data_IF_155682971859
#
_entry.id   IF_155682971859
#
_cell.length_a   1.000
_cell.length_b   1.000
_cell.length_c   1.000
_cell.angle_alpha   90.00
_cell.angle_beta   90.00
_cell.angle_gamma   90.00
#
_symmetry.space_group_name_H-M   'P 1'
#
loop_
_entity.id
_entity.type
_entity.pdbx_description
1 polymer ?
#
# COMPACT_ATOMS: atom_id res chain seq x y z
N UNK A 1 -24.92 29.00 -34.51
CA UNK A 1 -24.38 27.84 -33.28
C UNK A 1 -24.54 26.51 -34.07
N UNK A 2 -23.14 26.02 -33.77
CA UNK A 2 -22.69 24.54 -34.77
C UNK A 2 -23.19 23.82 -33.65
N UNK A 3 -24.69 22.70 -34.15
CA UNK A 3 -24.67 21.56 -33.83
C UNK A 3 -23.75 20.90 -32.71
N UNK A 4 -23.71 20.48 -31.22
CA UNK A 4 -22.68 19.73 -30.92
C UNK A 4 -23.02 18.22 -32.03
N UNK A 5 -21.53 17.87 -32.11
CA UNK A 5 -21.73 16.50 -32.98
C UNK A 5 -22.22 15.16 -31.95
N UNK A 6 -22.89 14.41 -32.50
CA UNK A 6 -23.58 13.72 -31.77
C UNK A 6 -22.30 12.49 -31.10
N UNK A 7 -21.98 12.32 -30.01
CA UNK A 7 -21.26 11.57 -28.96
C UNK A 7 -21.11 10.50 -29.69
N UNK A 8 -20.10 9.64 -30.33
CA UNK A 8 -19.90 8.67 -30.41
C UNK A 8 -20.80 7.66 -29.78
N UNK A 9 -20.27 6.56 -30.19
CA UNK A 9 -20.56 5.50 -29.28
C UNK A 9 -19.06 5.50 -28.09
N UNK A 10 -19.68 5.79 -26.65
CA UNK A 10 -18.94 5.99 -25.39
C UNK A 10 -18.62 4.65 -25.13
N UNK A 11 -17.41 4.26 -25.28
CA UNK A 11 -16.94 3.69 -24.50
C UNK A 11 -15.97 3.82 -23.59
N UNK A 12 -16.02 3.72 -22.10
CA UNK A 12 -15.69 3.93 -21.07
C UNK A 12 -14.36 3.49 -20.72
N UNK A 13 -13.96 2.04 -21.56
CA UNK A 13 -12.56 1.51 -21.01
C UNK A 13 -11.36 1.87 -22.22
N UNK A 14 -12.05 2.58 -23.31
CA UNK A 14 -11.01 3.16 -24.63
C UNK A 14 -10.94 4.94 -23.32
N UNK A 15 -11.92 5.50 -23.16
CA UNK A 15 -11.47 6.53 -22.47
C UNK A 15 -10.75 6.51 -21.33
N UNK A 16 -10.85 5.36 -20.42
CA UNK A 16 -9.85 5.57 -19.54
C UNK A 16 -8.34 5.02 -19.50
N UNK A 17 -8.34 4.12 -20.10
CA UNK A 17 -7.23 3.30 -21.00
C UNK A 17 -6.40 4.58 -21.53
N UNK A 18 -6.72 5.58 -22.37
CA UNK A 18 -5.74 6.55 -22.83
C UNK A 18 -5.82 7.77 -21.87
N UNK A 19 -6.62 7.83 -20.84
CA UNK A 19 -6.58 9.15 -19.90
C UNK A 19 -5.50 8.47 -18.92
N UNK A 20 -5.14 7.56 -18.31
CA UNK A 20 -3.87 6.80 -17.69
C UNK A 20 -2.71 7.34 -18.66
N UNK A 21 -2.45 6.57 -20.20
CA UNK A 21 -1.67 6.74 -20.62
C UNK A 21 -1.55 8.11 -20.83
N UNK A 22 -1.82 9.26 -21.20
CA UNK A 22 -1.85 10.87 -21.04
C UNK A 22 -1.44 10.77 -19.20
N UNK A 23 -2.02 10.70 -18.34
CA UNK A 23 -1.38 11.29 -16.87
C UNK A 23 -0.26 10.33 -17.15
N UNK A 24 0.43 9.40 -17.57
CA UNK A 24 1.59 8.51 -16.93
C UNK A 24 2.73 9.62 -18.05
N UNK A 25 2.44 10.07 -19.09
CA UNK A 25 3.21 10.31 -19.85
C UNK A 25 3.51 12.16 -20.11
N UNK A 26 2.43 12.34 -18.98
CA UNK A 26 2.54 14.39 -18.32
C UNK A 26 2.77 14.18 -16.84
N UNK A 27 3.53 12.94 -16.67
CA UNK A 27 3.53 12.86 -14.56
C UNK A 27 2.56 13.32 -13.62
N UNK A 28 1.59 13.39 -14.30
CA UNK A 28 0.34 14.19 -13.57
C UNK A 28 0.41 13.83 -12.24
N UNK A 29 0.82 13.15 -11.40
CA UNK A 29 0.42 12.68 -10.45
C UNK A 29 1.73 13.37 -9.68
N UNK A 30 2.71 13.12 -9.84
CA UNK A 30 3.90 14.25 -9.52
C UNK A 30 4.18 15.75 -9.46
N UNK A 31 3.20 16.51 -11.05
CA UNK A 31 3.36 17.40 -11.04
C UNK A 31 1.96 18.09 -10.06
N UNK A 32 0.94 17.28 -9.43
CA UNK A 32 -0.16 17.47 -8.98
C UNK A 32 0.39 18.11 -7.26
N UNK A 33 1.64 17.26 -6.98
CA UNK A 33 2.12 17.80 -5.99
C UNK A 33 3.18 18.81 -5.89
N UNK A 34 3.74 19.07 -7.03
CA UNK A 34 4.86 20.11 -7.50
C UNK A 34 4.01 21.32 -7.62
N UNK A 35 2.71 21.22 -7.87
CA UNK A 35 2.41 22.58 -7.87
C UNK A 35 1.17 23.32 -6.74
N UNK A 36 1.34 22.56 -6.18
CA UNK A 36 1.20 22.55 -4.78
C UNK A 36 2.13 22.58 -3.76
N UNK A 37 3.70 22.75 -4.26
CA UNK A 37 5.41 22.93 -3.03
C UNK A 37 4.88 23.69 -2.40
N UNK A 38 4.51 25.33 -2.36
CA UNK A 38 4.29 26.09 -1.29
C UNK A 38 3.01 26.03 -0.04
N UNK A 39 2.13 25.12 -0.73
CA UNK A 39 1.01 24.73 -0.17
C UNK A 39 1.23 24.06 1.54
N UNK A 40 0.33 24.00 2.52
CA UNK A 40 0.49 23.51 3.70
C UNK A 40 0.51 21.84 3.34
N UNK A 41 1.29 21.13 4.41
CA UNK A 41 1.40 19.72 3.84
C UNK A 41 0.36 18.64 4.49
N UNK A 42 -0.04 17.94 3.86
CA UNK A 42 -1.25 17.08 4.12
C UNK A 42 -0.28 15.68 3.78
N UNK A 43 -0.05 15.19 4.52
CA UNK A 43 1.05 13.65 4.88
C UNK A 43 -0.13 12.40 4.94
N UNK A 44 0.34 11.99 3.55
CA UNK A 44 -0.83 10.39 3.54
C UNK A 44 -0.03 9.30 3.79
N UNK A 45 -0.10 8.19 4.64
CA UNK A 45 0.66 7.00 4.75
C UNK A 45 -0.79 6.12 4.33
N UNK A 46 -0.11 5.12 3.20
CA UNK A 46 -1.05 4.65 2.89
C UNK A 46 -1.65 3.29 4.01
N UNK A 47 -2.16 2.67 4.39
CA UNK A 47 -2.72 1.85 5.07
C UNK A 47 -2.42 0.56 3.97
N UNK A 48 -1.21 -0.29 4.58
CA UNK A 48 -0.62 -0.69 3.58
C UNK A 48 -1.28 -2.92 2.83
N UNK A 49 -1.38 -2.74 2.19
CA UNK A 49 -2.22 -4.42 2.10
C UNK A 49 -1.15 -5.72 2.76
N UNK A 50 -1.98 -6.44 3.32
CA UNK A 50 -0.91 -7.44 3.31
C UNK A 50 -0.43 -8.34 2.02
N UNK A 51 0.68 -8.73 1.55
CA UNK A 51 1.49 -9.10 0.80
C UNK A 51 1.03 -10.49 0.49
N UNK A 52 0.02 -11.17 1.36
CA UNK A 52 -0.50 -12.58 1.05
C UNK A 52 -1.32 -13.03 -0.01
N UNK A 53 -1.58 -12.36 -0.80
CA UNK A 53 -2.40 -12.92 -1.87
C UNK A 53 -2.78 -11.50 -3.08
N UNK A 54 -3.80 -11.75 -4.16
CA UNK A 54 -4.29 -11.30 -4.89
C UNK A 54 -5.04 -10.25 -4.88
N UNK A 55 -5.63 -8.65 -5.09
CA UNK A 55 -5.66 -7.91 -4.77
C UNK A 55 -7.77 -8.39 -5.09
N UNK A 56 -8.49 -7.66 -4.39
CA UNK A 56 -9.89 -7.83 -4.06
C UNK A 56 -10.94 -6.49 -4.69
N UNK A 57 -11.76 -6.87 -4.85
CA UNK A 57 -12.68 -5.72 -5.15
C UNK A 57 -12.82 -4.63 -4.11
N UNK A 58 -13.04 -5.19 -3.15
CA UNK A 58 -12.93 -4.33 -1.47
C UNK A 58 -11.91 -3.93 -1.50
N UNK A 59 -10.54 -3.85 -2.18
CA UNK A 59 -9.56 -3.02 -1.99
C UNK A 59 -9.77 -1.71 -2.70
N UNK A 60 -10.22 -2.26 -4.22
CA UNK A 60 -10.83 -0.68 -5.23
C UNK A 60 -11.35 0.06 -4.24
N UNK A 61 -12.84 -0.06 -3.58
CA UNK A 61 -13.40 0.94 -2.80
C UNK A 61 -12.62 1.22 -2.11
N UNK A 62 -11.43 0.70 -0.97
CA UNK A 62 -11.47 1.21 -0.16
C UNK A 62 -9.81 2.71 -0.73
N UNK A 63 -9.28 2.12 -1.58
CA UNK A 63 -8.38 2.67 -2.49
C UNK A 63 -9.11 4.32 -3.15
N UNK A 64 -10.44 4.01 -3.47
CA UNK A 64 -10.96 5.13 -4.12
C UNK A 64 -11.46 5.85 -3.01
N UNK A 65 -11.76 5.72 -1.94
CA UNK A 65 -12.07 6.91 -1.02
C UNK A 65 -10.76 7.32 -0.19
N UNK A 66 -9.60 6.95 -0.48
CA UNK A 66 -8.22 7.50 -0.02
C UNK A 66 -7.76 8.52 -0.98
N UNK A 67 -8.23 8.02 -2.26
CA UNK A 67 -7.60 8.78 -3.17
C UNK A 67 -8.41 10.15 -3.72
N UNK A 68 -10.23 9.74 -3.39
CA UNK A 68 -10.72 10.94 -3.51
C UNK A 68 -10.68 11.92 -2.17
N UNK A 69 -10.55 11.64 -1.36
CA UNK A 69 -9.98 12.89 -0.12
C UNK A 69 -8.44 13.33 -0.63
N UNK A 70 -7.82 12.59 -0.92
CA UNK A 70 -6.36 13.16 -1.19
C UNK A 70 -6.16 14.29 -2.50
N UNK A 71 -7.29 13.62 -3.24
CA UNK A 71 -7.54 14.77 -4.37
C UNK A 71 -8.37 16.28 -3.96
N UNK A 72 -8.90 15.96 -3.08
CA UNK A 72 -9.93 17.22 -2.89
C UNK A 72 -8.82 17.54 -2.39
N UNK A 73 -8.27 17.43 -1.37
CA UNK A 73 -7.10 17.92 -0.46
C UNK A 73 -6.24 18.63 -1.31
N UNK A 74 -5.44 18.20 -2.40
CA UNK A 74 -4.71 18.83 -3.57
C UNK A 74 -5.49 20.11 -3.89
N UNK A 75 -6.78 19.87 -4.55
CA UNK A 75 -7.41 20.85 -4.97
C UNK A 75 -7.88 22.50 -4.07
N UNK A 76 -7.98 21.86 -2.89
CA UNK A 76 -7.89 22.68 -1.85
C UNK A 76 -6.31 23.69 -1.76
N UNK A 77 -5.18 23.18 -2.24
CA UNK A 77 -4.19 24.00 -2.46
C UNK A 77 -2.74 23.53 -1.57
N UNK A 78 -3.09 22.24 -0.61
CA UNK A 78 -2.36 21.09 0.21
C UNK A 78 -1.32 20.70 -0.50
N UNK A 79 0.09 20.68 -0.25
CA UNK A 79 1.01 19.99 -0.72
C UNK A 79 0.71 18.14 -0.33
N UNK A 80 0.68 17.27 -0.95
CA UNK A 80 -0.26 16.03 -0.32
C UNK A 80 0.66 15.17 -0.82
N UNK A 81 1.61 14.48 0.39
CA UNK A 81 2.29 13.62 -0.04
C UNK A 81 2.07 12.68 0.16
N UNK A 82 1.89 11.17 -0.42
CA UNK A 82 0.89 10.28 -0.71
C UNK A 82 1.62 9.02 -0.77
N UNK A 83 2.86 8.42 0.95
CA UNK A 83 3.43 7.52 0.66
C UNK A 83 3.10 6.18 0.48
N UNK A 84 3.05 5.13 -0.34
CA UNK A 84 2.64 3.98 -0.42
C UNK A 84 3.12 2.90 0.93
N UNK A 85 2.46 2.06 1.14
CA UNK A 85 3.34 0.92 2.01
C UNK A 85 2.83 -0.63 1.52
N UNK A 86 3.75 -1.44 2.26
CA UNK A 86 3.62 -3.37 2.31
C UNK A 86 3.52 -3.94 3.69
N UNK A 87 2.58 -4.15 3.50
CA UNK A 87 2.38 -5.49 5.51
C UNK A 87 3.29 -6.44 4.60
N UNK A 88 4.21 -7.16 5.24
CA UNK A 88 4.83 -8.09 4.53
C UNK A 88 5.58 -9.08 5.51
N UNK A 89 4.99 -8.75 7.15
CA UNK A 89 5.42 -10.09 7.98
C UNK A 89 3.79 -10.55 8.74
N UNK A 90 4.11 -11.13 10.06
CA UNK A 90 3.37 -11.80 10.63
C UNK A 90 2.46 -12.61 10.07
N UNK A 91 1.49 -13.42 11.01
CA UNK A 91 0.61 -14.67 10.72
C UNK A 91 0.09 -14.82 9.13
N UNK A 92 -0.57 -13.74 8.80
CA UNK A 92 -1.41 -13.57 7.50
C UNK A 92 -0.12 -14.43 6.49
N UNK A 93 1.10 -13.89 6.27
CA UNK A 93 2.29 -14.23 5.62
C UNK A 93 2.72 -15.42 5.89
N UNK A 94 3.16 -15.63 7.35
CA UNK A 94 3.25 -17.62 7.43
C UNK A 94 2.70 -18.10 7.17
N UNK A 95 1.35 -18.06 7.73
CA UNK A 95 0.00 -19.21 7.02
C UNK A 95 0.36 -19.23 5.89
N UNK A 96 -0.20 -18.05 4.67
CA UNK A 96 0.57 -18.42 3.27
C UNK A 96 1.64 -19.38 2.69
N UNK A 97 3.10 -19.13 3.59
CA UNK A 97 4.09 -20.16 2.95
C UNK A 97 3.71 -21.60 3.96
N UNK A 98 3.18 -21.71 4.50
CA UNK A 98 2.86 -23.02 5.40
C UNK A 98 1.77 -24.00 4.49
N UNK A 99 0.56 -23.05 4.40
CA UNK A 99 0.22 -23.89 2.95
C UNK A 99 0.91 -24.12 1.97
N UNK A 100 1.60 -23.24 1.52
CA UNK A 100 2.40 -23.77 0.04
C UNK A 100 3.16 -24.72 0.44
N UNK A 101 4.06 -24.99 1.65
CA UNK A 101 5.13 -25.81 1.49
C UNK A 101 4.68 -27.25 2.90
N UNK A 102 3.33 -27.03 2.36
CA UNK A 102 2.68 -28.28 3.64
C UNK A 102 3.45 -28.36 4.99
N UNK A 103 3.79 -27.67 5.67
CA UNK A 103 3.92 -26.92 6.97
C UNK A 103 2.90 -26.49 8.23
N UNK A 104 2.09 -27.75 8.38
CA UNK A 104 1.27 -27.79 9.04
C UNK A 104 1.46 -27.69 10.83
N UNK A 105 1.83 -27.69 11.07
CA UNK A 105 2.67 -27.45 12.62
C UNK A 105 4.04 -27.10 13.11
N UNK A 106 3.81 -26.88 14.37
CA UNK A 106 5.17 -25.90 14.75
C UNK A 106 6.45 -27.01 14.40
N UNK A 107 6.20 -28.04 14.58
CA UNK A 107 7.06 -29.12 14.73
C UNK A 107 7.61 -29.59 13.23
N UNK A 108 6.88 -29.58 12.39
CA UNK A 108 7.61 -29.25 11.11
C UNK A 108 7.93 -28.06 11.06
N UNK A 109 7.78 -26.66 10.83
CA UNK A 109 9.06 -25.75 10.27
C UNK A 109 10.02 -25.58 11.31
N UNK A 110 10.01 -26.08 12.49
CA UNK A 110 11.22 -25.90 13.22
C UNK A 110 12.07 -27.55 12.22
N UNK A 111 11.59 -28.53 12.38
CA UNK A 111 12.29 -29.33 11.60
C UNK A 111 12.95 -28.70 10.07
N UNK A 112 11.86 -27.90 9.21
CA UNK A 112 12.51 -27.46 8.17
C UNK A 112 13.45 -26.27 8.52
N UNK A 113 13.32 -25.76 9.97
CA UNK A 113 14.55 -24.60 9.96
C UNK A 113 13.91 -23.26 9.91
N UNK A 114 13.69 -22.68 10.76
CA UNK A 114 13.36 -21.70 11.62
C UNK A 114 13.81 -20.01 10.17
N UNK A 115 15.37 -20.66 9.98
CA UNK A 115 15.88 -19.79 9.03
C UNK A 115 15.26 -19.71 7.41
N UNK A 116 15.23 -21.12 7.27
CA UNK A 116 14.55 -21.17 5.66
C UNK A 116 12.98 -20.82 6.04
N UNK A 117 12.55 -21.24 6.82
CA UNK A 117 10.93 -20.54 6.47
C UNK A 117 11.19 -19.05 6.90
N UNK A 118 11.67 -18.28 7.55
CA UNK A 118 11.83 -17.02 7.57
C UNK A 118 12.30 -16.20 6.12
N UNK A 119 12.93 -17.02 5.13
CA UNK A 119 13.89 -16.96 4.17
C UNK A 119 12.27 -17.22 3.19
N UNK A 120 11.70 -17.89 3.22
CA UNK A 120 10.72 -18.48 2.21
C UNK A 120 9.45 -17.63 2.56
N UNK A 121 8.87 -16.71 3.38
CA UNK A 121 8.39 -16.06 3.82
C UNK A 121 8.47 -14.51 3.38
N UNK A 122 9.91 -13.95 3.28
CA UNK A 122 10.43 -13.06 2.73
C UNK A 122 10.24 -12.96 1.42
N UNK A 123 10.61 -14.14 0.29
CA UNK A 123 10.45 -14.31 -0.85
C UNK A 123 9.26 -14.47 -1.24
N UNK A 124 7.99 -14.75 -0.59
CA UNK A 124 6.71 -14.85 -0.52
C UNK A 124 5.88 -13.43 -0.62
N UNK A 125 6.66 -12.11 -0.07
CA UNK A 125 5.47 -11.02 -0.04
C UNK A 125 5.78 -10.45 -1.11
N UNK A 126 6.77 -10.84 -2.29
CA UNK A 126 7.04 -10.08 -3.41
C UNK A 126 6.08 -10.71 -4.57
N UNK A 127 5.41 -11.99 -4.94
CA UNK A 127 4.55 -12.74 -5.37
C UNK A 127 3.88 -12.08 -5.68
N UNK A 128 3.41 -11.09 -5.31
CA UNK A 128 1.65 -10.57 -5.56
C UNK A 128 1.86 -9.09 -5.71
N UNK A 129 3.01 -8.50 -5.36
CA UNK A 129 3.09 -7.01 -5.89
C UNK A 129 2.83 -6.79 -7.06
N UNK A 130 3.30 -7.04 -8.23
CA UNK A 130 2.85 -6.92 -9.52
C UNK A 130 1.41 -6.81 -9.55
N UNK A 131 0.53 -7.56 -9.23
CA UNK A 131 -0.66 -7.64 -9.40
C UNK A 131 -1.71 -6.32 -8.27
N UNK A 132 -0.64 -6.35 -7.41
CA UNK A 132 -1.28 -5.01 -6.24
C UNK A 132 -0.99 -3.47 -7.24
N UNK A 133 0.36 -3.38 -7.97
CA UNK A 133 0.74 -1.98 -8.71
C UNK A 133 -0.05 -2.40 -10.37
N UNK A 134 -0.33 -3.24 -10.79
CA UNK A 134 -1.12 -3.38 -11.77
C UNK A 134 -2.69 -2.88 -11.77
N UNK A 135 -3.24 -3.53 -10.77
CA UNK A 135 -4.71 -2.91 -10.12
C UNK A 135 -4.97 -1.24 -9.38
N UNK A 136 -3.73 -0.88 -8.63
CA UNK A 136 -3.28 0.39 -8.39
C UNK A 136 -3.37 1.91 -9.34
N UNK A 137 -2.40 0.87 -10.78
CA UNK A 137 -2.39 1.78 -11.99
C UNK A 137 -3.85 2.28 -12.43
N UNK A 138 -4.06 1.07 -12.53
CA UNK A 138 -5.59 0.59 -13.59
C UNK A 138 -6.83 1.57 -12.87
N UNK A 139 -6.73 1.29 -11.67
CA UNK A 139 -8.06 2.64 -11.03
C UNK A 139 -7.38 3.73 -10.81
N UNK A 140 -6.04 4.37 -11.40
CA UNK A 140 -6.13 5.44 -11.30
C UNK A 140 -5.72 5.91 -9.59
N UNK A 141 -5.25 4.66 -8.82
CA UNK A 141 -5.05 5.67 -7.93
C UNK A 141 -3.53 6.60 -7.48
N UNK A 142 -3.57 7.47 -7.52
CA UNK A 142 -2.10 8.12 -6.77
C UNK A 142 -1.38 7.82 -5.64
N UNK A 143 -0.33 7.24 -5.63
CA UNK A 143 0.37 6.78 -4.41
C UNK A 143 1.71 6.51 -4.73
N UNK A 144 2.52 7.19 -4.11
CA UNK A 144 4.15 6.56 -4.34
C UNK A 144 4.38 5.51 -3.63
N UNK A 145 4.42 4.32 -4.99
CA UNK A 145 4.89 3.03 -4.43
C UNK A 145 6.44 2.75 -4.92
N UNK A 146 6.73 3.90 -5.85
CA UNK A 146 8.34 3.43 -6.06
C UNK A 146 9.22 3.62 -4.79
N UNK A 147 9.03 4.36 -3.47
CA UNK A 147 9.44 4.03 -1.76
C UNK A 147 8.33 4.03 -0.96
N UNK A 148 7.92 3.18 -1.76
CA UNK A 148 6.77 2.42 -0.30
C UNK A 148 7.65 2.53 0.80
N UNK A 149 6.95 2.45 1.85
CA UNK A 149 7.33 2.12 3.31
C UNK A 149 7.17 0.33 3.48
N UNK A 150 8.22 -0.62 3.74
CA UNK A 150 8.34 -1.98 3.72
C UNK A 150 7.78 -2.02 5.69
N UNK A 151 6.92 -3.15 5.58
CA UNK A 151 7.25 -3.44 7.33
C UNK A 151 8.02 -4.69 8.05
N UNK A 152 9.32 -5.46 6.75
CA UNK A 152 9.75 -6.15 7.05
C UNK A 152 11.29 -5.42 7.09
N UNK A 153 11.57 -4.45 6.62
CA UNK A 153 12.88 -3.72 6.83
C UNK A 153 12.59 -3.01 8.04
N UNK A 154 14.22 -2.79 8.30
CA UNK A 154 14.81 -2.45 9.85
C UNK A 154 14.38 -0.83 9.92
N UNK A 155 14.38 -0.65 8.89
CA UNK A 155 13.81 1.14 9.24
C UNK A 155 12.94 1.23 9.73
N UNK A 156 11.88 0.20 9.28
CA UNK A 156 10.36 0.71 9.96
C UNK A 156 10.48 -0.03 11.25
N UNK A 157 10.66 -1.50 11.18
CA UNK A 157 10.95 -1.67 12.75
C UNK A 157 11.85 -0.99 14.15
N UNK A 158 12.91 -0.81 13.83
CA UNK A 158 13.57 0.80 13.90
C UNK A 158 12.50 1.34 14.96
N UNK A 159 11.85 2.25 13.82
CA UNK A 159 10.98 3.31 14.42
C UNK A 159 9.64 3.19 15.23
N UNK A 160 9.27 1.85 14.90
CA UNK A 160 8.55 0.81 16.03
C UNK A 160 8.96 0.96 16.91
N UNK A 161 10.07 0.31 17.38
CA UNK A 161 10.86 0.08 19.05
C UNK A 161 11.13 1.34 19.31
N UNK A 162 11.56 2.92 18.60
CA UNK A 162 11.72 3.91 19.20
C UNK A 162 10.56 4.36 19.89
N UNK A 163 9.18 4.24 18.65
CA UNK A 163 7.92 4.57 19.28
C UNK A 163 7.24 4.20 21.01
N UNK A 164 7.67 2.50 20.49
CA UNK A 164 7.78 1.56 21.89
C UNK A 164 8.51 1.99 23.33
N UNK A 165 9.35 2.33 22.89
CA UNK A 165 10.27 3.15 24.13
C UNK A 165 10.00 4.56 24.36
N UNK A 166 9.69 5.35 24.00
CA UNK A 166 9.06 6.59 24.00
C UNK A 166 7.85 6.12 25.47
N UNK A 167 7.10 5.27 24.75
CA UNK A 167 5.57 4.81 26.02
C UNK A 167 6.26 4.19 27.25
N UNK A 168 7.36 3.32 26.75
CA UNK A 168 7.50 2.58 28.28
C UNK A 168 8.51 3.67 29.05
N UNK A 169 9.30 4.54 28.64
CA UNK A 169 9.85 5.71 29.31
C UNK A 169 8.61 6.64 29.89
N UNK A 170 7.69 7.01 29.56
CA UNK A 170 6.78 7.26 29.79
C UNK A 170 5.89 6.76 31.40
N UNK A 171 6.02 5.49 31.29
CA UNK A 171 5.14 4.46 32.11
C UNK A 171 4.16 4.37 31.75
N UNK A 172 3.76 4.59 30.14
CA UNK A 172 2.60 4.17 29.89
C UNK A 172 2.33 2.40 28.98
N UNK A 173 3.27 2.11 28.60
CA UNK A 173 3.88 0.74 28.51
C UNK A 173 4.44 -0.14 29.70
N UNK A 174 3.47 -1.71 29.76
CA UNK A 174 3.82 -2.66 31.03
C UNK A 174 3.41 -3.72 30.56
N UNK A 175 4.32 -4.71 31.09
CA UNK A 175 4.03 -6.41 30.94
C UNK A 175 3.18 -6.69 31.42
N UNK A 176 1.97 -7.31 31.20
CA UNK A 176 0.70 -7.93 32.20
C UNK A 176 0.84 -9.52 31.69
N UNK A 177 0.40 -10.49 32.55
CA UNK A 177 0.24 -12.26 32.28
C UNK A 177 -1.16 -12.39 32.21
N UNK A 178 -1.74 -11.38 33.46
CA UNK A 178 -2.99 -11.53 34.02
C UNK A 178 -4.16 -10.67 33.15
N UNK A 179 -4.14 -9.78 32.83
CA UNK A 179 -4.77 -8.41 32.71
C UNK A 179 -5.79 -8.82 31.39
N UNK A 180 -5.38 -9.90 30.28
CA UNK A 180 -5.65 -10.27 29.67
C UNK A 180 -6.11 -11.12 29.45
#
# INVERSE_FOLDING_TARGET
MARPKSAGEFDAVELETALLEAWKSENAFQQSIESNRNGAPFIFLEGPPTANGKPGIHHVVARAYKDLVCRWKTMEGFKVERKGGWDTHGLPVEIEVQKRMDLMSNEAIEEFGMENFNQACRDSVWTYESAWREMTERMAYWVDLDNPYVTLENNYVESCWWAMKQMFDKGLLYLSLIHI
#
